data_IF_177299004676
#
_entry.id   IF_177299004676
#
_cell.length_a   1.000
_cell.length_b   1.000
_cell.length_c   1.000
_cell.angle_alpha   90.00
_cell.angle_beta   90.00
_cell.angle_gamma   90.00
#
_symmetry.space_group_name_H-M   'P 1'
#
loop_
_entity.id
_entity.type
_entity.pdbx_description
1 polymer ?
#
# COMPACT_ATOMS: atom_id res chain seq x y z
N UNK A 1 4.70 10.03 3.18
CA UNK A 1 6.42 10.36 2.32
C UNK A 1 6.20 10.66 1.16
N UNK A 2 7.25 11.53 0.80
CA UNK A 2 7.54 12.16 -1.03
C UNK A 2 8.09 10.89 -1.57
N UNK A 3 8.12 10.69 -2.79
CA UNK A 3 8.79 9.46 -3.52
C UNK A 3 10.25 10.08 -3.76
N UNK A 4 10.61 10.99 -3.46
CA UNK A 4 11.66 12.02 -3.44
C UNK A 4 12.94 11.45 -2.05
N UNK A 5 14.07 11.31 -2.67
CA UNK A 5 15.22 10.41 -1.72
C UNK A 5 16.54 12.02 -1.07
N UNK A 6 16.61 12.02 -0.02
CA UNK A 6 18.02 12.72 0.05
C UNK A 6 17.57 14.07 1.32
N UNK A 7 18.44 14.59 1.90
CA UNK A 7 18.12 15.54 2.86
C UNK A 7 16.92 16.49 2.03
N UNK A 8 17.67 17.40 0.96
CA UNK A 8 17.36 18.42 0.31
C UNK A 8 15.34 17.96 0.04
N UNK A 9 15.02 16.78 0.00
CA UNK A 9 13.78 16.33 -0.20
C UNK A 9 12.88 16.31 1.31
N UNK A 10 13.57 16.77 2.40
CA UNK A 10 12.76 16.93 3.84
C UNK A 10 11.85 18.02 3.93
N UNK A 11 10.83 17.81 4.44
CA UNK A 11 9.39 18.99 4.64
C UNK A 11 9.50 18.72 6.46
N UNK A 12 9.14 20.06 6.76
CA UNK A 12 9.11 20.79 8.12
C UNK A 12 7.68 19.88 8.69
N UNK A 13 6.65 20.22 7.79
CA UNK A 13 5.65 19.26 8.54
C UNK A 13 5.11 17.66 7.93
N UNK A 14 6.44 16.97 7.60
CA UNK A 14 6.27 16.03 6.46
C UNK A 14 5.65 14.78 7.72
N UNK A 15 5.49 14.55 8.84
CA UNK A 15 5.06 13.70 10.14
C UNK A 15 3.47 14.50 9.97
N UNK A 16 3.30 15.45 9.97
CA UNK A 16 1.66 16.28 10.72
C UNK A 16 0.61 15.64 10.16
N UNK A 17 0.09 15.32 11.03
CA UNK A 17 -1.35 14.74 11.00
C UNK A 17 -1.39 13.08 10.34
N UNK A 18 0.41 12.45 10.29
CA UNK A 18 0.54 11.30 10.24
C UNK A 18 0.84 10.30 10.86
N UNK A 19 0.46 8.71 10.77
CA UNK A 19 0.70 7.72 11.62
C UNK A 19 2.35 7.46 12.28
N UNK A 20 2.94 6.89 13.27
CA UNK A 20 4.08 6.69 13.22
C UNK A 20 3.34 5.38 14.07
N UNK A 21 3.97 4.35 14.03
CA UNK A 21 3.53 2.99 14.40
C UNK A 21 4.90 2.64 15.12
N UNK A 22 4.87 2.40 16.76
CA UNK A 22 5.43 1.48 17.36
C UNK A 22 5.35 0.06 17.50
N UNK A 23 6.88 -0.53 17.73
CA UNK A 23 6.83 -1.80 17.94
C UNK A 23 7.73 -2.02 18.75
N UNK A 24 7.52 -1.68 20.15
CA UNK A 24 8.29 -2.00 20.92
C UNK A 24 8.70 -3.13 21.64
N UNK A 25 9.98 -3.79 21.70
CA UNK A 25 10.69 -5.03 21.97
C UNK A 25 10.02 -5.46 23.27
N UNK A 26 9.53 -6.60 23.69
CA UNK A 26 9.30 -7.18 24.76
C UNK A 26 10.77 -6.90 25.86
N UNK A 27 9.73 -6.37 26.96
CA UNK A 27 10.50 -5.88 28.40
C UNK A 27 11.35 -4.78 27.64
N UNK A 28 10.84 -3.70 26.71
CA UNK A 28 10.59 -2.24 26.51
C UNK A 28 10.47 -1.28 27.90
N UNK A 29 11.57 -0.61 28.29
CA UNK A 29 11.08 0.19 29.38
C UNK A 29 9.82 0.93 29.13
N UNK A 30 8.68 1.32 30.01
CA UNK A 30 7.79 2.22 29.72
C UNK A 30 7.77 3.71 29.34
N UNK A 31 8.98 3.93 29.93
CA UNK A 31 9.84 5.17 29.88
C UNK A 31 10.07 5.77 28.92
N UNK A 32 11.12 4.96 28.46
CA UNK A 32 11.61 4.98 26.51
C UNK A 32 10.32 4.48 25.76
N UNK A 33 9.60 4.50 25.96
CA UNK A 33 8.33 4.14 24.97
C UNK A 33 7.83 5.16 24.55
N UNK A 34 7.21 5.95 26.11
CA UNK A 34 6.65 7.29 26.58
C UNK A 34 7.68 8.17 25.86
N UNK A 35 8.81 8.49 26.20
CA UNK A 35 9.98 9.22 25.44
C UNK A 35 10.03 9.47 23.53
N UNK A 36 9.79 8.18 22.75
CA UNK A 36 9.92 8.24 21.56
C UNK A 36 8.11 8.46 21.12
N UNK A 37 7.04 8.01 21.98
CA UNK A 37 6.12 8.62 21.27
C UNK A 37 6.08 10.14 21.69
N UNK A 38 6.18 10.97 22.64
CA UNK A 38 6.17 11.92 22.68
C UNK A 38 7.17 13.30 21.53
N UNK A 39 8.68 12.55 21.18
CA UNK A 39 8.65 13.01 20.15
C UNK A 39 7.80 13.33 19.10
N UNK A 40 7.29 11.48 18.72
CA UNK A 40 6.47 11.45 17.57
C UNK A 40 5.31 12.68 17.59
N UNK A 41 4.94 12.58 18.63
CA UNK A 41 3.50 13.77 18.53
C UNK A 41 3.89 15.14 18.90
N UNK A 42 5.43 15.44 19.16
CA UNK A 42 6.15 16.73 18.97
C UNK A 42 5.68 17.13 17.11
N UNK A 43 6.39 16.35 16.93
CA UNK A 43 6.50 16.45 15.29
C UNK A 43 5.12 16.31 14.71
N UNK A 44 4.02 16.57 15.72
CA UNK A 44 2.47 16.04 15.14
C UNK A 44 1.96 15.09 14.32
N UNK A 45 2.68 13.78 14.40
CA UNK A 45 2.50 12.77 14.26
C UNK A 45 1.25 11.98 15.71
N UNK A 46 0.22 11.30 14.45
CA UNK A 46 -0.94 10.08 15.44
C UNK A 46 0.70 8.99 16.02
N UNK A 47 0.21 8.14 17.19
CA UNK A 47 1.27 7.27 17.46
C UNK A 47 0.30 6.27 17.94
N UNK A 48 0.62 4.75 17.30
CA UNK A 48 0.26 3.53 18.08
C UNK A 48 1.03 2.48 18.69
N UNK A 49 0.69 2.05 19.21
CA UNK A 49 1.95 0.42 19.22
C UNK A 49 1.15 -0.91 19.18
N UNK A 50 1.86 -1.56 18.51
CA UNK A 50 1.50 -3.37 18.27
C UNK A 50 2.33 -3.84 18.42
N UNK A 51 2.34 -5.11 18.47
CA UNK A 51 3.57 -6.37 17.77
C UNK A 51 4.13 -6.13 16.31
N UNK A 52 5.34 -6.50 16.42
CA UNK A 52 5.94 -6.74 14.91
C UNK A 52 5.68 -7.43 13.88
N UNK A 53 5.71 -8.62 14.26
CA UNK A 53 4.42 -9.64 13.37
C UNK A 53 2.86 -8.83 13.12
N UNK A 54 2.07 -8.52 13.82
CA UNK A 54 0.82 -7.50 13.62
C UNK A 54 1.41 -6.33 12.63
N UNK A 55 2.58 -5.03 13.19
CA UNK A 55 2.54 -4.57 11.89
C UNK A 55 2.93 -4.62 10.69
N UNK A 56 3.60 -5.97 10.11
CA UNK A 56 4.35 -6.50 9.16
C UNK A 56 3.43 -7.07 8.14
N UNK A 57 2.26 -7.98 9.20
CA UNK A 57 0.53 -8.29 8.30
C UNK A 57 -0.18 -7.12 8.07
N UNK A 58 -0.21 -5.91 8.90
CA UNK A 58 -1.25 -4.78 8.67
C UNK A 58 -0.42 -4.34 7.21
N UNK A 59 0.68 -3.45 6.93
CA UNK A 59 1.05 -3.24 6.58
C UNK A 59 1.49 -3.82 5.16
N UNK A 60 1.41 -5.20 5.21
CA UNK A 60 1.71 -5.73 3.88
C UNK A 60 0.53 -5.31 3.22
N UNK A 61 -0.92 -5.91 3.71
CA UNK A 61 -1.94 -5.17 2.82
C UNK A 61 -2.18 -4.18 2.81
N UNK A 62 -1.95 -2.99 3.35
CA UNK A 62 -2.23 -1.67 3.51
C UNK A 62 -1.20 -1.15 2.42
N UNK A 63 0.37 -1.87 2.32
CA UNK A 63 1.22 -0.81 1.16
C UNK A 63 1.68 -1.90 0.56
N UNK A 64 2.33 -2.95 1.35
CA UNK A 64 3.47 -3.45 0.22
C UNK A 64 2.59 -4.14 -1.11
N UNK A 65 1.62 -4.72 -0.58
CA UNK A 65 0.98 -5.88 -1.78
C UNK A 65 0.54 -4.86 -2.81
N UNK A 66 -0.28 -3.59 -2.52
CA UNK A 66 -0.26 -2.36 -3.22
C UNK A 66 0.89 -2.34 -4.15
N UNK A 67 2.11 -1.94 -4.37
CA UNK A 67 2.86 -1.41 -4.48
C UNK A 67 3.41 -2.89 -5.33
N UNK A 68 3.65 -4.67 -5.02
CA UNK A 68 3.41 -5.74 -6.10
C UNK A 68 2.82 -4.96 -7.31
N UNK A 69 1.56 -4.70 -7.31
CA UNK A 69 0.55 -4.85 -8.11
C UNK A 69 1.02 -3.91 -8.83
N UNK A 70 1.20 -2.93 -8.50
CA UNK A 70 1.46 -1.83 -9.34
C UNK A 70 3.09 -1.87 -10.34
N UNK A 71 4.07 -2.43 -9.67
CA UNK A 71 5.38 -2.80 -10.36
C UNK A 71 5.19 -3.58 -11.08
N UNK A 72 4.16 -4.94 -10.79
CA UNK A 72 3.63 -5.54 -12.07
C UNK A 72 3.04 -5.44 -13.28
N UNK A 73 1.79 -4.40 -12.88
CA UNK A 73 1.31 -3.89 -13.76
C UNK A 73 2.01 -3.20 -15.10
N UNK A 74 2.68 -2.14 -14.68
CA UNK A 74 3.90 -1.74 -14.91
C UNK A 74 4.64 -2.49 -15.70
N UNK A 75 5.17 -3.62 -15.86
CA UNK A 75 6.05 -4.48 -16.27
C UNK A 75 5.07 -5.14 -17.61
N UNK A 76 3.48 -6.07 -16.90
CA UNK A 76 2.42 -6.42 -18.04
C UNK A 76 2.76 -5.50 -18.77
N UNK A 77 2.60 -4.08 -18.67
CA UNK A 77 2.09 -3.29 -20.33
C UNK A 77 3.36 -3.08 -20.74
N UNK A 78 4.88 -3.53 -19.80
CA UNK A 78 5.94 -3.01 -20.96
C UNK A 78 6.10 -4.32 -21.86
N UNK A 79 5.46 -5.49 -21.62
CA UNK A 79 5.96 -6.90 -22.22
C UNK A 79 4.70 -6.96 -23.47
N UNK A 80 3.54 -5.96 -23.68
CA UNK A 80 2.72 -5.94 -24.56
C UNK A 80 3.71 -5.58 -25.72
N UNK A 81 3.46 -5.83 -27.38
CA UNK A 81 4.05 -5.48 -28.01
C UNK A 81 4.02 -4.17 -28.60
N UNK A 82 4.96 -3.73 -29.37
CA UNK A 82 5.26 -2.20 -29.31
C UNK A 82 4.27 -1.19 -29.77
N UNK A 83 3.34 -1.84 -30.67
CA UNK A 83 2.23 -1.03 -30.86
C UNK A 83 1.37 -1.14 -29.74
N UNK A 84 0.98 -1.75 -29.20
CA UNK A 84 -0.41 -1.86 -28.22
C UNK A 84 0.70 -1.01 -27.02
N UNK A 85 2.07 -1.05 -26.78
CA UNK A 85 2.45 -0.25 -25.97
C UNK A 85 2.60 1.22 -25.91
N UNK A 86 2.92 1.78 -26.89
CA UNK A 86 2.49 3.34 -27.22
C UNK A 86 1.19 3.76 -27.40
N UNK A 87 -0.01 2.81 -27.03
CA UNK A 87 -0.96 3.04 -26.91
C UNK A 87 -1.45 2.83 -25.30
N UNK A 88 -0.84 2.01 -24.99
CA UNK A 88 -1.39 1.89 -23.29
C UNK A 88 -0.66 3.41 -22.57
N UNK A 89 0.89 3.74 -22.94
CA UNK A 89 1.30 5.23 -22.42
C UNK A 89 0.34 6.47 -22.86
N UNK A 90 0.01 6.36 -24.40
CA UNK A 90 -1.08 7.49 -24.55
C UNK A 90 -2.70 7.42 -24.50
N UNK A 91 -2.90 6.16 -23.62
CA UNK A 91 -4.25 6.17 -23.27
C UNK A 91 -4.78 5.90 -21.57
N UNK A 92 -3.42 5.73 -21.62
CA UNK A 92 -3.30 5.58 -19.36
C UNK A 92 -4.43 6.98 -19.13
N UNK A 93 -5.27 6.15 -18.54
CA UNK A 93 -6.32 7.03 -18.01
C UNK A 93 -5.85 7.73 -16.46
N UNK A 94 -6.60 8.56 -15.99
CA UNK A 94 -6.34 8.76 -14.51
C UNK A 94 -6.03 7.74 -13.48
N UNK A 95 -6.93 7.09 -13.55
CA UNK A 95 -6.82 5.46 -12.70
C UNK A 95 -5.76 4.65 -12.98
N UNK A 96 -4.97 5.03 -14.16
CA UNK A 96 -3.74 4.07 -14.04
C UNK A 96 -2.75 4.94 -13.78
N UNK A 97 -2.67 6.59 -13.71
CA UNK A 97 -1.49 7.14 -13.62
C UNK A 97 -1.77 6.86 -12.07
N UNK A 98 -2.88 7.05 -11.47
CA UNK A 98 -2.75 7.34 -9.95
C UNK A 98 -2.48 6.12 -9.07
N UNK A 99 -2.78 4.69 -9.84
CA UNK A 99 -2.26 3.49 -8.75
C UNK A 99 -1.08 3.29 -9.34
N UNK A 100 -0.30 3.73 -10.74
CA UNK A 100 1.01 3.26 -10.98
C UNK A 100 2.03 5.11 -10.77
N UNK A 101 1.71 5.63 -10.11
CA UNK A 101 2.24 6.22 -9.06
C UNK A 101 3.28 6.22 -8.60
N UNK A 102 3.30 5.20 -7.58
CA UNK A 102 3.78 3.98 -6.74
C UNK A 102 4.73 3.82 -7.08
N UNK A 103 4.78 2.93 -8.39
CA UNK A 103 5.60 2.20 -9.33
C UNK A 103 7.34 3.44 -9.68
N UNK A 104 7.16 4.28 -9.39
CA UNK A 104 8.05 5.23 -9.52
C UNK A 104 9.18 5.38 -8.43
N UNK A 105 8.95 4.07 -7.11
CA UNK A 105 9.17 4.59 -6.09
C UNK A 105 10.46 3.88 -5.89
N UNK A 106 12.02 3.76 -4.96
CA UNK A 106 13.09 3.78 -5.23
C UNK A 106 13.47 1.73 -5.13
N UNK A 107 13.90 1.26 -6.16
CA UNK A 107 13.61 0.15 -6.23
C UNK A 107 14.88 -0.71 -5.22
N UNK A 108 15.68 -0.46 -4.40
CA UNK A 108 16.66 -0.97 -3.54
C UNK A 108 15.48 -1.08 -2.27
N UNK A 109 15.12 0.16 -1.81
CA UNK A 109 14.54 0.00 -0.73
C UNK A 109 13.23 -1.08 -0.76
N UNK A 110 12.32 -0.69 -1.97
CA UNK A 110 11.21 -2.29 -2.35
C UNK A 110 11.84 -3.16 -2.40
N UNK A 111 12.92 -3.58 -2.97
CA UNK A 111 13.67 -4.86 -3.18
C UNK A 111 13.58 -5.49 -1.18
N UNK A 112 14.08 -4.50 -0.53
CA UNK A 112 14.36 -4.95 0.90
C UNK A 112 13.22 -4.82 1.93
N UNK A 113 12.57 -4.33 1.06
CA UNK A 113 10.92 -3.88 1.50
C UNK A 113 10.18 -5.57 1.68
N UNK A 114 10.05 -6.05 0.27
CA UNK A 114 9.49 -7.47 -0.13
C UNK A 114 10.50 -8.52 0.51
N UNK A 115 11.54 -8.52 0.17
CA UNK A 115 12.74 -9.69 0.95
C UNK A 115 12.56 -9.93 2.94
N UNK A 116 12.40 -8.51 2.95
CA UNK A 116 12.20 -8.58 4.38
C UNK A 116 11.23 -9.21 4.81
N UNK A 117 9.94 -8.43 4.30
CA UNK A 117 8.19 -9.23 4.72
C UNK A 117 7.75 -10.28 4.00
N UNK A 118 8.47 -11.19 3.64
CA UNK A 118 8.34 -11.71 2.69
C UNK A 118 6.77 -12.72 2.82
N UNK A 119 7.19 -13.20 3.76
CA UNK A 119 5.88 -14.11 4.75
C UNK A 119 4.59 -13.53 4.37
N UNK A 120 4.23 -12.47 5.09
CA UNK A 120 3.11 -11.82 5.14
C UNK A 120 2.83 -10.97 3.94
N UNK A 121 3.69 -10.90 3.21
CA UNK A 121 3.27 -10.57 1.45
C UNK A 121 2.94 -11.33 0.67
N UNK A 122 3.04 -12.56 0.82
CA UNK A 122 3.07 -13.54 -0.07
C UNK A 122 1.46 -14.78 0.68
N UNK A 123 1.88 -14.53 1.94
CA UNK A 123 0.39 -14.51 2.42
C UNK A 123 -0.71 -13.89 1.65
N UNK A 124 -1.08 -12.53 1.86
CA UNK A 124 -1.87 -11.23 1.53
C UNK A 124 -2.02 -11.32 -0.08
N UNK A 125 -0.66 -11.90 -0.63
CA UNK A 125 -1.23 -11.48 -2.23
C UNK A 125 -1.63 -13.14 -2.95
N UNK A 126 -1.60 -13.90 -2.12
CA UNK A 126 -2.28 -15.86 -2.28
C UNK A 126 -4.04 -14.93 -2.12
N UNK A 127 -3.85 -14.80 -1.04
CA UNK A 127 -5.59 -14.07 -0.95
C UNK A 127 -6.27 -13.13 -1.97
N UNK A 128 -5.60 -12.54 -2.71
CA UNK A 128 -5.64 -11.29 -3.08
C UNK A 128 -5.84 -11.90 -4.93
N UNK A 129 -4.78 -12.92 -4.83
CA UNK A 129 -4.58 -13.74 -6.28
C UNK A 129 -6.35 -14.44 -6.61
N UNK A 130 -6.63 -15.16 -5.45
CA UNK A 130 -8.09 -16.28 -5.13
C UNK A 130 -8.81 -14.98 -5.41
N UNK A 131 -9.03 -14.09 -5.22
CA UNK A 131 -10.31 -12.74 -5.03
C UNK A 131 -9.98 -12.41 -6.25
N UNK A 132 -8.95 -11.76 -6.96
CA UNK A 132 -8.95 -11.66 -8.48
C UNK A 132 -9.48 -12.53 -9.68
N UNK A 133 -8.74 -14.11 -9.28
CA UNK A 133 -9.09 -14.77 -10.00
C UNK A 133 -11.04 -15.41 -10.15
N UNK A 134 -11.47 -15.02 -9.00
CA UNK A 134 -12.98 -15.09 -8.57
C UNK A 134 -13.58 -14.20 -9.38
N UNK A 135 -13.11 -12.70 -9.45
CA UNK A 135 -13.69 -11.57 -10.06
C UNK A 135 -13.66 -12.08 -11.82
N UNK A 136 -12.40 -11.99 -11.84
CA UNK A 136 -11.93 -12.65 -13.49
C UNK A 136 -13.31 -13.58 -14.26
N UNK A 137 -13.36 -14.75 -13.06
CA UNK A 137 -14.16 -15.70 -13.32
C UNK A 137 -16.03 -15.21 -13.36
N UNK A 138 -16.40 -14.33 -12.92
CA UNK A 138 -17.60 -13.55 -12.84
C UNK A 138 -17.89 -13.02 -14.11
N UNK A 139 -16.54 -11.96 -14.01
CA UNK A 139 -16.72 -11.67 -15.47
C UNK A 139 -16.08 -12.77 -16.67
N UNK A 140 -15.98 -14.16 -16.36
CA UNK A 140 -16.18 -14.49 -18.07
C UNK A 140 -17.12 -14.91 -18.58
N UNK A 141 -18.22 -15.13 -16.73
CA UNK A 141 -19.26 -15.83 -17.09
C UNK A 141 -20.49 -15.04 -17.09
N UNK A 142 -20.38 -13.92 -16.87
CA UNK A 142 -21.37 -12.83 -16.91
C UNK A 142 -22.42 -13.10 -15.66
N UNK A 143 -21.73 -13.36 -14.52
CA UNK A 143 -22.33 -12.91 -13.12
C UNK A 143 -22.03 -11.97 -12.26
N UNK A 144 -23.54 -11.17 -13.30
CA UNK A 144 -23.40 -9.78 -12.59
C UNK A 144 -23.71 -9.36 -11.49
N UNK A 145 -24.20 -10.53 -10.50
CA UNK A 145 -24.71 -10.28 -9.11
C UNK A 145 -23.53 -10.39 -8.40
N UNK A 146 -22.75 -11.41 -8.74
CA UNK A 146 -21.19 -11.05 -8.13
C UNK A 146 -20.54 -10.15 -8.12
N UNK A 147 -20.61 -9.86 -9.74
CA UNK A 147 -19.53 -8.29 -9.31
C UNK A 147 -20.25 -7.46 -9.26
N UNK A 148 -21.03 -6.59 -8.89
CA UNK A 148 -22.08 -6.00 -8.32
C UNK A 148 -21.80 -5.91 -6.73
N UNK A 149 -21.90 -7.21 -6.27
CA UNK A 149 -21.86 -7.25 -4.70
C UNK A 149 -20.47 -6.90 -4.28
N UNK A 150 -19.04 -7.78 -5.23
CA UNK A 150 -18.12 -7.39 -4.58
C UNK A 150 -18.13 -5.58 -5.12
N UNK A 151 -18.29 -4.73 -5.78
CA UNK A 151 -18.16 -3.44 -5.76
C UNK A 151 -18.41 -2.80 -5.12
N UNK A 152 -19.86 -3.27 -4.73
CA UNK A 152 -20.95 -2.94 -3.04
C UNK A 152 -19.89 -2.78 -2.01
N UNK A 153 -19.16 -4.18 -1.87
CA UNK A 153 -18.39 -4.69 -0.79
C UNK A 153 -16.90 -3.27 -0.72
N UNK A 154 -16.05 -3.16 -1.87
CA UNK A 154 -15.25 -2.09 -2.43
C UNK A 154 -15.95 -0.83 -1.57
N UNK A 155 -16.63 -0.24 -2.15
CA UNK A 155 -17.43 1.02 -2.28
C UNK A 155 -17.24 1.53 -0.77
N UNK A 156 -17.83 0.55 0.27
CA UNK A 156 -18.50 0.24 1.85
C UNK A 156 -16.85 0.78 2.04
N UNK A 157 -16.53 -0.54 1.83
CA UNK A 157 -14.57 0.27 2.57
C UNK A 157 -14.01 1.36 2.04
N UNK A 158 -13.81 1.62 0.92
CA UNK A 158 -13.60 3.17 0.37
C UNK A 158 -14.18 4.14 1.31
N UNK A 159 -15.27 3.80 1.62
CA UNK A 159 -16.10 4.86 2.14
C UNK A 159 -15.72 5.64 3.41
N UNK A 160 -15.58 3.96 4.47
CA UNK A 160 -15.15 3.98 5.54
C UNK A 160 -13.70 4.94 5.84
N UNK A 161 -13.09 4.43 4.94
CA UNK A 161 -11.68 5.28 4.77
C UNK A 161 -11.68 7.18 4.28
N UNK A 162 -12.84 7.51 3.62
CA UNK A 162 -13.27 8.83 3.81
C UNK A 162 -13.64 8.95 5.56
N UNK A 163 -14.44 8.51 6.01
CA UNK A 163 -15.21 9.21 7.15
C UNK A 163 -14.11 9.20 8.18
N UNK A 164 -13.31 8.34 7.95
CA UNK A 164 -12.17 8.70 8.75
C UNK A 164 -10.93 9.11 8.60
N UNK A 165 -11.08 10.28 7.36
CA UNK A 165 -10.26 11.19 7.00
C UNK A 165 -8.80 10.43 6.65
N UNK A 166 -8.73 8.99 5.62
CA UNK A 166 -7.47 8.34 5.64
C UNK A 166 -7.41 8.20 4.17
N UNK A 167 -7.98 9.15 3.26
CA UNK A 167 -8.75 8.98 2.15
C UNK A 167 -8.39 10.08 1.33
#
# INVERSE_FOLDING_TARGET
>A
GTEFSGPDAGLADLFKGRWSLLTPPAGTAEAAIVKIETMWKILGAQTARMDAAHHDRVIAIVSHLPHLIAFTICGTADDLADETRGEVLQFAASGFRDFTRIAASDPVMWRDIFLNNKDALLEMFSRFSEDAQAMARAVRWGDADYIEDKINRSRKIRKSLIDIKQA
#
